data_IF_093751224347
#
_entry.id   IF_093751224347
#
_cell.length_a   1.000
_cell.length_b   1.000
_cell.length_c   1.000
_cell.angle_alpha   90.00
_cell.angle_beta   90.00
_cell.angle_gamma   90.00
#
_symmetry.space_group_name_H-M   'P 1'
#
loop_
_entity.id
_entity.type
_entity.pdbx_description
1 polymer ?
#
# COMPACT_ATOMS: atom_id res chain seq x y z
N UNK A 1 -55.50 18.78 43.67
CA UNK A 1 -56.82 18.62 43.50
C UNK A 1 -56.53 17.10 42.84
N UNK A 2 -57.13 15.85 43.30
CA UNK A 2 -57.37 14.82 42.41
C UNK A 2 -56.20 13.92 42.25
N UNK A 3 -55.89 12.80 42.25
CA UNK A 3 -54.80 11.50 41.98
C UNK A 3 -55.78 10.71 41.54
N UNK A 4 -55.51 9.91 40.98
CA UNK A 4 -56.08 8.38 40.18
C UNK A 4 -55.07 7.90 39.39
N UNK A 5 -54.06 6.96 39.81
CA UNK A 5 -53.99 5.78 40.18
C UNK A 5 -55.47 4.54 39.17
N UNK A 6 -54.48 3.72 38.27
CA UNK A 6 -54.09 2.06 38.23
C UNK A 6 -53.58 1.47 37.33
N UNK A 7 -53.14 0.37 37.77
CA UNK A 7 -52.15 -0.18 36.81
C UNK A 7 -52.89 -1.93 35.79
N UNK A 8 -52.76 -2.61 36.08
CA UNK A 8 -52.03 -3.17 34.42
C UNK A 8 -52.96 -4.81 34.54
N UNK A 9 -53.32 -5.70 33.33
CA UNK A 9 -53.99 -7.06 33.34
C UNK A 9 -53.40 -7.94 31.49
N UNK A 10 -52.84 -9.03 31.90
CA UNK A 10 -51.88 -10.04 30.99
C UNK A 10 -53.01 -10.45 30.35
N UNK A 11 -53.12 -11.69 29.77
CA UNK A 11 -53.69 -12.99 29.41
C UNK A 11 -54.35 -13.02 28.08
N UNK A 12 -53.71 -14.30 27.35
CA UNK A 12 -54.10 -15.40 27.13
C UNK A 12 -53.10 -16.14 26.22
N UNK A 13 -53.20 -17.38 26.34
CA UNK A 13 -52.27 -18.52 26.07
C UNK A 13 -53.13 -19.44 25.54
N UNK A 14 -51.95 -20.53 24.39
CA UNK A 14 -52.81 -21.68 23.98
C UNK A 14 -53.80 -21.72 22.92
N UNK A 15 -53.56 -22.31 21.66
CA UNK A 15 -53.33 -23.85 21.56
C UNK A 15 -52.62 -24.34 21.02
N UNK A 16 -51.53 -25.66 20.87
CA UNK A 16 -50.60 -26.62 20.09
C UNK A 16 -51.35 -27.61 18.82
N UNK A 17 -50.80 -27.57 17.95
CA UNK A 17 -50.04 -28.67 17.59
C UNK A 17 -50.03 -28.93 15.85
N UNK A 18 -48.91 -28.96 15.26
CA UNK A 18 -47.98 -30.37 15.08
C UNK A 18 -48.94 -31.30 14.68
N UNK A 19 -48.55 -32.17 13.02
CA UNK A 19 -48.53 -33.23 12.79
C UNK A 19 -47.74 -33.29 11.31
N UNK A 20 -46.18 -33.45 11.24
CA UNK A 20 -45.85 -35.04 10.90
C UNK A 20 -45.93 -35.60 9.57
N UNK A 21 -44.75 -35.37 8.26
CA UNK A 21 -44.25 -36.26 7.51
C UNK A 21 -44.68 -36.98 6.85
N UNK A 22 -44.24 -37.80 6.12
CA UNK A 22 -43.38 -37.90 4.71
C UNK A 22 -43.11 -38.27 3.75
N UNK A 23 -41.73 -38.07 2.95
CA UNK A 23 -41.33 -38.76 2.30
C UNK A 23 -42.15 -39.54 0.93
N UNK A 24 -41.48 -39.30 -0.23
CA UNK A 24 -41.26 -40.36 -1.19
C UNK A 24 -40.82 -39.98 -2.55
N UNK A 25 -39.40 -40.77 -2.88
CA UNK A 25 -38.24 -40.13 -4.52
C UNK A 25 -39.29 -40.50 -5.70
N UNK A 26 -38.66 -39.43 -6.40
CA UNK A 26 -38.55 -40.36 -8.15
C UNK A 26 -37.70 -39.33 -8.79
N UNK A 27 -36.65 -40.04 -9.11
CA UNK A 27 -35.60 -39.75 -10.30
C UNK A 27 -35.88 -39.48 -11.65
N UNK A 28 -35.05 -38.62 -12.02
CA UNK A 28 -34.83 -38.80 -13.57
C UNK A 28 -33.51 -38.42 -13.44
N UNK A 29 -32.56 -39.39 -14.34
CA UNK A 29 -31.66 -38.87 -14.95
C UNK A 29 -31.75 -37.86 -16.36
N UNK A 30 -30.26 -36.42 -16.18
CA UNK A 30 -30.12 -36.82 -17.34
C UNK A 30 -28.60 -36.33 -17.90
N UNK A 31 -27.60 -37.09 -18.63
CA UNK A 31 -26.30 -37.04 -18.60
C UNK A 31 -25.96 -36.19 -19.38
N UNK A 32 -25.13 -35.72 -19.66
CA UNK A 32 -23.43 -35.18 -20.28
C UNK A 32 -22.59 -34.32 -19.70
N UNK A 33 -21.76 -35.13 -19.08
CA UNK A 33 -20.36 -34.28 -19.57
C UNK A 33 -19.39 -33.15 -19.62
N UNK A 34 -18.93 -32.93 -18.04
CA UNK A 34 -17.48 -32.63 -18.12
C UNK A 34 -16.65 -33.27 -17.02
N UNK A 35 -15.73 -33.43 -17.39
CA UNK A 35 -14.36 -33.63 -16.72
C UNK A 35 -14.23 -32.81 -15.60
N UNK A 36 -13.42 -33.34 -14.95
CA UNK A 36 -12.45 -32.54 -13.56
C UNK A 36 -11.64 -32.05 -13.85
N UNK A 37 -11.79 -30.42 -14.00
CA UNK A 37 -10.39 -29.50 -14.46
C UNK A 37 -9.28 -29.94 -13.56
N UNK A 38 -8.43 -30.06 -14.38
CA UNK A 38 -6.52 -30.72 -13.99
C UNK A 38 -6.30 -29.96 -12.52
N UNK A 39 -5.28 -30.90 -11.86
CA UNK A 39 -4.34 -30.62 -10.95
C UNK A 39 -3.59 -29.51 -10.60
N UNK A 40 -3.60 -29.17 -9.88
CA UNK A 40 -2.83 -27.62 -9.43
C UNK A 40 -1.47 -27.87 -10.40
N UNK A 41 -1.09 -26.50 -11.20
CA UNK A 41 0.12 -26.82 -11.62
C UNK A 41 1.67 -26.84 -9.93
N UNK A 42 3.14 -27.24 -10.73
CA UNK A 42 4.15 -27.44 -9.86
C UNK A 42 4.02 -25.73 -9.14
N UNK A 43 3.97 -25.23 -9.81
CA UNK A 43 3.97 -23.58 -9.24
C UNK A 43 3.31 -23.12 -8.25
N UNK A 44 1.58 -23.84 -8.68
CA UNK A 44 0.36 -23.70 -7.43
C UNK A 44 1.37 -24.34 -6.59
N UNK A 45 1.51 -25.65 -6.09
CA UNK A 45 1.90 -25.96 -5.12
C UNK A 45 3.17 -25.98 -4.72
N UNK A 46 4.05 -24.69 -5.32
CA UNK A 46 5.18 -23.92 -4.83
C UNK A 46 4.46 -23.01 -3.91
N UNK A 47 3.78 -22.16 -3.93
CA UNK A 47 3.02 -20.97 -3.54
C UNK A 47 2.60 -21.51 -2.71
N UNK A 48 1.59 -22.43 -2.48
CA UNK A 48 0.78 -23.19 -1.20
C UNK A 48 2.11 -24.17 -0.26
N UNK A 49 2.94 -24.39 -0.66
CA UNK A 49 4.33 -25.07 -0.06
C UNK A 49 4.95 -23.88 0.92
N UNK A 50 4.79 -22.57 0.23
CA UNK A 50 5.58 -21.50 0.52
C UNK A 50 4.14 -20.52 2.09
N UNK A 51 2.84 -20.84 1.64
CA UNK A 51 2.82 -20.47 2.19
C UNK A 51 1.99 -21.31 3.54
N UNK A 52 2.11 -22.77 3.36
CA UNK A 52 2.05 -23.60 4.66
C UNK A 52 3.12 -23.85 5.81
N UNK A 53 4.81 -22.82 5.58
CA UNK A 53 5.68 -23.43 5.79
C UNK A 53 5.60 -22.10 7.01
N UNK A 54 5.33 -21.15 6.36
CA UNK A 54 5.09 -19.77 7.52
C UNK A 54 3.69 -19.90 8.24
N UNK A 55 3.88 -20.15 8.97
CA UNK A 55 2.36 -19.88 10.36
C UNK A 55 2.83 -18.33 10.95
N UNK A 56 2.24 -17.53 9.85
CA UNK A 56 2.34 -16.27 10.85
C UNK A 56 3.96 -15.12 10.87
N UNK A 57 3.89 -14.65 10.00
CA UNK A 57 4.95 -13.84 10.17
C UNK A 57 6.24 -13.63 9.07
N UNK A 58 6.33 -12.36 8.20
CA UNK A 58 7.70 -11.55 7.74
C UNK A 58 8.40 -11.58 8.10
N UNK A 59 9.56 -12.02 7.24
CA UNK A 59 10.64 -12.16 7.18
C UNK A 59 11.33 -12.12 6.28
N UNK A 60 12.74 -11.19 5.34
CA UNK A 60 13.14 -11.05 4.01
C UNK A 60 11.85 -10.67 3.07
N UNK A 61 12.39 -9.15 3.31
CA UNK A 61 11.94 -8.45 2.23
C UNK A 61 12.72 -6.85 2.30
N UNK A 62 13.71 -7.29 2.56
CA UNK A 62 15.23 -5.30 2.66
C UNK A 62 15.68 -5.92 1.83
N UNK A 63 16.40 -5.48 0.88
CA UNK A 63 17.91 -5.40 -0.10
C UNK A 63 17.32 -6.09 -1.69
N UNK A 64 16.71 -5.71 -2.81
CA UNK A 64 16.85 -5.25 -3.72
C UNK A 64 15.64 -5.02 -4.54
N UNK A 65 16.11 -3.40 -5.44
CA UNK A 65 14.63 -3.53 -6.26
C UNK A 65 14.41 -4.55 -7.45
N UNK A 66 13.87 -4.13 -8.46
CA UNK A 66 13.53 -5.77 -9.01
C UNK A 66 14.45 -6.30 -10.28
N UNK A 67 14.57 -7.31 -10.02
CA UNK A 67 15.07 -8.27 -10.50
C UNK A 67 14.13 -8.26 -12.34
N UNK A 68 14.60 -8.25 -13.37
CA UNK A 68 13.68 -8.45 -14.52
C UNK A 68 13.30 -9.66 -14.40
N UNK A 69 11.59 -9.84 -14.68
CA UNK A 69 10.71 -11.03 -14.97
C UNK A 69 11.60 -11.67 -16.03
N UNK A 70 11.00 -13.24 -16.30
CA UNK A 70 11.24 -14.07 -17.27
C UNK A 70 10.82 -13.96 -18.03
N UNK A 71 9.67 -12.80 -19.03
CA UNK A 71 9.33 -12.48 -19.97
C UNK A 71 9.93 -11.36 -20.94
N UNK A 72 10.88 -10.87 -20.58
CA UNK A 72 12.19 -9.84 -20.79
C UNK A 72 13.23 -10.90 -21.88
N UNK A 73 13.33 -12.25 -21.03
CA UNK A 73 14.15 -12.97 -22.37
C UNK A 73 13.40 -13.87 -23.07
N UNK A 74 12.11 -13.63 -23.84
CA UNK A 74 11.68 -14.61 -24.25
C UNK A 74 10.10 -13.89 -25.01
N UNK A 75 10.97 -12.48 -26.01
CA UNK A 75 9.87 -11.96 -27.02
C UNK A 75 8.49 -11.54 -26.84
N UNK A 76 7.83 -10.77 -26.60
CA UNK A 76 6.51 -10.04 -26.34
C UNK A 76 6.79 -8.81 -27.23
N UNK A 77 6.21 -8.90 -28.29
CA UNK A 77 6.59 -7.27 -29.56
C UNK A 77 6.03 -6.28 -28.75
N UNK A 78 6.93 -5.41 -28.99
CA UNK A 78 6.10 -3.96 -28.07
C UNK A 78 4.63 -3.43 -29.36
N UNK A 79 3.69 -3.22 -27.82
CA UNK A 79 2.79 -2.19 -28.26
C UNK A 79 3.27 -1.13 -28.30
N UNK A 80 3.73 -0.67 -29.57
CA UNK A 80 3.97 0.88 -29.55
C UNK A 80 2.26 1.72 -29.20
N UNK A 81 2.75 2.41 -28.22
CA UNK A 81 1.71 2.96 -28.02
C UNK A 81 1.66 4.50 -26.94
N UNK A 82 2.78 4.22 -26.33
CA UNK A 82 3.47 5.49 -25.27
C UNK A 82 4.86 6.34 -25.92
N UNK A 83 3.87 7.76 -26.16
CA UNK A 83 5.12 8.81 -26.02
C UNK A 83 5.99 8.56 -24.83
N UNK A 84 7.18 8.19 -24.96
CA UNK A 84 8.05 7.68 -23.71
C UNK A 84 8.88 9.57 -23.54
N UNK A 85 8.19 10.15 -22.27
CA UNK A 85 8.61 11.31 -21.94
C UNK A 85 10.42 11.75 -21.88
N UNK A 86 11.07 12.25 -22.51
CA UNK A 86 12.17 12.52 -22.82
C UNK A 86 12.97 13.71 -22.23
N UNK A 87 12.05 13.99 -21.19
CA UNK A 87 13.01 15.06 -20.21
C UNK A 87 13.48 14.46 -18.76
N UNK A 88 13.95 14.82 -17.98
CA UNK A 88 14.75 14.32 -16.97
C UNK A 88 13.63 14.63 -15.34
N UNK A 89 12.78 13.86 -14.87
CA UNK A 89 12.17 14.20 -13.38
C UNK A 89 13.00 14.22 -12.15
N UNK A 90 12.58 15.99 -12.42
CA UNK A 90 13.46 16.44 -11.09
C UNK A 90 12.75 16.04 -10.02
N UNK A 91 13.34 16.07 -8.81
CA UNK A 91 12.10 16.07 -7.83
C UNK A 91 12.64 17.94 -7.30
N UNK A 92 11.61 19.10 -7.20
CA UNK A 92 11.66 20.18 -6.70
C UNK A 92 10.97 20.41 -5.27
N UNK A 93 10.26 19.58 -4.68
CA UNK A 93 9.55 19.00 -3.65
C UNK A 93 9.38 18.31 -2.97
N UNK A 94 9.68 18.51 -1.82
CA UNK A 94 9.26 16.68 -0.92
C UNK A 94 8.03 17.11 0.37
N UNK A 95 7.03 15.80 0.20
CA UNK A 95 6.52 15.93 1.06
C UNK A 95 6.00 14.79 1.88
N UNK A 96 5.69 14.76 3.08
CA UNK A 96 5.40 13.24 4.13
C UNK A 96 4.00 13.59 4.41
N UNK A 97 3.39 11.96 4.70
CA UNK A 97 2.65 11.31 5.37
C UNK A 97 2.80 10.56 6.70
N UNK A 98 2.63 10.96 7.51
CA UNK A 98 2.28 10.35 8.60
C UNK A 98 1.16 9.01 8.61
N UNK A 99 1.23 8.12 8.59
CA UNK A 99 -0.15 6.96 8.20
C UNK A 99 -0.32 6.49 9.67
N UNK A 100 -1.52 5.89 10.03
CA UNK A 100 -2.31 5.37 10.89
C UNK A 100 -2.85 4.49 10.31
N UNK A 101 -3.25 2.93 11.30
CA UNK A 101 -3.97 2.41 10.59
C UNK A 101 -5.01 2.06 11.68
N UNK A 102 -6.40 2.06 12.15
CA UNK A 102 -7.08 1.49 13.20
C UNK A 102 -6.75 2.46 14.38
N UNK A 103 -6.26 3.90 14.09
CA UNK A 103 -5.47 5.12 15.01
C UNK A 103 -4.25 5.00 15.72
N UNK A 104 -3.63 3.43 15.12
CA UNK A 104 -2.81 3.75 15.67
C UNK A 104 -1.66 4.17 14.32
N UNK A 105 -0.35 4.68 14.68
CA UNK A 105 0.79 4.69 14.17
C UNK A 105 1.78 3.76 13.65
N UNK A 106 1.50 4.14 12.00
CA UNK A 106 2.10 2.68 11.01
C UNK A 106 3.83 3.41 10.67
N UNK A 107 4.21 4.62 10.11
CA UNK A 107 5.22 4.56 9.74
C UNK A 107 4.92 6.61 9.05
N UNK A 108 5.93 6.73 8.41
CA UNK A 108 6.10 7.80 7.74
C UNK A 108 5.93 7.72 6.07
N UNK A 109 5.74 8.41 4.90
CA UNK A 109 6.07 8.30 3.62
C UNK A 109 6.55 9.33 3.49
N UNK A 110 7.78 9.39 2.51
CA UNK A 110 8.11 10.88 1.89
C UNK A 110 7.91 10.67 -0.01
N UNK A 111 7.57 11.85 -0.34
CA UNK A 111 7.17 11.78 -1.76
C UNK A 111 7.58 12.85 -2.19
N UNK A 112 8.84 12.98 -3.26
CA UNK A 112 9.14 13.76 -4.16
C UNK A 112 8.30 14.42 -5.28
N UNK A 113 8.11 15.26 -5.48
CA UNK A 113 7.22 16.21 -6.50
C UNK A 113 8.10 16.39 -7.66
N UNK A 114 7.35 16.45 -8.68
CA UNK A 114 8.00 16.60 -9.96
C UNK A 114 7.32 18.67 -10.44
N UNK A 115 8.08 19.29 -9.80
CA UNK A 115 7.31 20.57 -10.13
C UNK A 115 8.09 21.35 -11.46
N UNK A 116 8.66 20.76 -11.87
CA UNK A 116 8.81 21.58 -12.90
C UNK A 116 8.93 20.86 -14.57
N UNK A 117 7.98 19.84 -14.29
CA UNK A 117 7.03 19.27 -14.90
C UNK A 117 5.37 18.96 -14.87
N UNK A 118 5.28 19.30 -13.40
CA UNK A 118 3.95 19.35 -13.23
C UNK A 118 3.38 20.62 -12.35
N UNK A 119 3.94 21.47 -12.19
CA UNK A 119 3.64 23.32 -11.68
C UNK A 119 2.20 23.23 -11.24
N UNK A 120 1.60 23.32 -11.84
CA UNK A 120 -0.06 23.21 -11.13
C UNK A 120 -0.42 21.69 -10.28
N UNK A 121 0.15 20.70 -10.71
CA UNK A 121 -0.66 19.40 -10.29
C UNK A 121 -0.04 19.55 -8.67
N UNK A 122 1.91 19.74 -8.36
CA UNK A 122 2.51 19.83 -7.23
C UNK A 122 2.11 20.86 -6.45
N UNK A 123 2.29 21.89 -6.99
CA UNK A 123 1.21 23.42 -6.49
C UNK A 123 0.28 22.68 -5.29
N UNK A 124 -0.65 22.41 -6.33
CA UNK A 124 -2.13 22.23 -5.79
C UNK A 124 -1.60 20.71 -4.32
N UNK A 125 -0.78 19.58 -4.72
CA UNK A 125 -0.77 18.61 -3.57
C UNK A 125 0.44 19.23 -2.55
N UNK A 126 1.23 19.84 -2.91
CA UNK A 126 1.87 20.99 -1.70
C UNK A 126 0.77 21.32 -0.93
N UNK A 127 -0.19 22.51 -1.27
CA UNK A 127 -0.51 23.38 -0.60
C UNK A 127 -1.71 22.16 0.24
N UNK A 128 -2.30 21.74 -0.04
CA UNK A 128 -3.08 20.49 0.21
C UNK A 128 -2.47 19.27 1.13
N UNK A 129 -1.21 19.39 0.88
CA UNK A 129 -0.40 18.78 2.42
C UNK A 129 -0.01 19.52 3.68
N UNK A 130 0.39 20.93 3.69
CA UNK A 130 0.34 22.17 4.49
C UNK A 130 -1.04 22.02 5.06
N UNK A 131 -2.54 22.48 3.97
CA UNK A 131 -3.28 22.80 4.19
C UNK A 131 -3.03 24.90 4.51
N UNK A 132 -2.73 25.21 3.75
CA UNK A 132 -2.59 26.99 3.89
C UNK A 132 -3.54 27.83 3.22
N UNK A 133 -4.01 26.80 2.28
CA UNK A 133 -5.38 27.68 1.16
C UNK A 133 -6.64 26.96 2.27
N UNK A 134 -6.88 27.05 3.67
CA UNK A 134 -8.05 27.55 4.06
C UNK A 134 -9.02 26.35 4.09
N UNK A 135 -10.17 26.93 3.85
CA UNK A 135 -11.21 26.44 3.72
C UNK A 135 -11.45 25.74 2.63
N UNK A 136 -12.48 24.85 2.02
CA UNK A 136 -12.64 24.43 1.02
C UNK A 136 -14.27 25.12 0.45
N UNK A 137 -14.55 25.22 -0.76
CA UNK A 137 -16.13 25.04 -0.67
C UNK A 137 -17.30 24.48 -0.30
N UNK A 138 -16.33 23.14 -0.09
CA UNK A 138 -17.41 22.15 0.46
C UNK A 138 -17.61 22.01 2.13
N UNK A 139 -16.97 23.22 2.42
CA UNK A 139 -16.62 23.15 3.87
C UNK A 139 -15.47 22.64 4.27
N UNK A 140 -15.03 21.38 4.20
CA UNK A 140 -13.73 21.00 4.94
C UNK A 140 -12.66 22.14 4.81
N UNK A 141 -11.60 22.07 5.83
CA UNK A 141 -10.13 22.94 5.08
C UNK A 141 -9.70 21.96 3.93
N UNK A 142 -9.32 22.40 2.72
CA UNK A 142 -8.47 21.73 1.69
C UNK A 142 -7.08 21.11 2.29
N UNK A 143 -7.39 20.06 2.91
CA UNK A 143 -6.15 19.56 3.86
C UNK A 143 -6.37 18.38 3.91
N UNK A 144 -5.04 17.42 3.68
CA UNK A 144 -4.99 15.85 3.52
C UNK A 144 -5.24 14.86 5.16
N UNK A 145 -4.70 16.21 5.94
CA UNK A 145 -4.96 15.22 7.60
C UNK A 145 -6.22 15.37 7.86
N UNK A 146 -6.19 13.93 8.37
CA UNK A 146 -7.11 13.12 8.25
C UNK A 146 -8.06 12.36 7.83
N UNK A 147 -7.75 12.51 6.16
CA UNK A 147 -7.83 12.01 5.00
C UNK A 147 -7.73 10.20 5.19
N UNK A 148 -8.63 9.43 4.46
CA UNK A 148 -8.43 7.73 4.32
C UNK A 148 -7.97 7.77 3.06
N UNK A 149 -7.40 6.56 3.05
CA UNK A 149 -7.02 5.67 1.91
C UNK A 149 -8.00 4.53 1.46
N UNK A 150 -10.01 5.62 0.94
CA UNK A 150 -10.39 4.72 0.64
C UNK A 150 -10.76 3.53 -0.23
N UNK A 151 -9.25 3.57 -1.02
CA UNK A 151 -9.60 2.65 -2.05
C UNK A 151 -8.23 1.94 -2.01
N UNK A 152 -7.92 1.14 -1.59
CA UNK A 152 -6.88 -0.08 -1.63
C UNK A 152 -6.69 -1.39 -2.47
N UNK A 153 -6.42 -1.64 -3.83
CA UNK A 153 -6.09 -2.95 -4.23
C UNK A 153 -5.15 -3.32 -4.14
N UNK A 154 -4.25 -4.41 -3.68
CA UNK A 154 -3.24 -5.10 -3.60
C UNK A 154 -2.60 -5.16 -4.95
N UNK A 155 -1.10 -5.17 -5.01
CA UNK A 155 -0.18 -5.44 -6.43
C UNK A 155 -0.63 -4.61 -7.34
N UNK A 156 -1.93 -3.55 -7.17
CA UNK A 156 -2.31 -2.23 -7.89
C UNK A 156 -2.01 -0.84 -7.65
N UNK A 157 -2.65 -0.50 -6.24
CA UNK A 157 -2.66 0.97 -6.19
C UNK A 157 -3.11 1.03 -4.69
N UNK A 158 -2.67 2.31 -4.10
CA UNK A 158 -3.53 2.65 -2.88
C UNK A 158 -4.00 4.48 -2.96
N UNK A 159 -5.03 4.62 -3.24
CA UNK A 159 -5.93 5.61 -3.47
C UNK A 159 -6.83 6.49 -2.56
N UNK A 160 -5.98 8.01 -2.32
CA UNK A 160 -6.33 9.00 -1.15
C UNK A 160 -7.16 9.91 -1.11
N UNK A 161 -7.06 10.99 -0.61
CA UNK A 161 -6.75 12.05 -0.75
C UNK A 161 -8.44 12.85 -0.82
N UNK A 162 -9.78 12.27 -0.70
CA UNK A 162 -10.86 12.54 -0.43
C UNK A 162 -11.11 13.01 1.25
N UNK A 163 -10.89 14.19 1.65
CA UNK A 163 -10.80 14.83 2.51
C UNK A 163 -12.31 14.85 2.93
N UNK A 164 -13.52 15.13 1.52
CA UNK A 164 -14.60 16.14 2.01
C UNK A 164 -16.13 15.13 2.09
N UNK A 165 -16.09 13.74 1.65
CA UNK A 165 -16.60 12.88 1.71
C UNK A 165 -16.11 11.70 2.41
N UNK A 166 -15.19 11.18 2.06
CA UNK A 166 -13.97 10.16 2.61
C UNK A 166 -15.03 8.80 1.91
N UNK A 167 -15.15 8.95 1.10
CA UNK A 167 -15.76 7.84 -0.01
C UNK A 167 -15.20 7.14 -1.25
N UNK A 168 -14.30 8.08 -1.88
CA UNK A 168 -13.96 8.43 -3.02
C UNK A 168 -14.38 9.07 -3.96
N UNK A 169 -15.61 10.11 -3.69
CA UNK A 169 -16.73 10.74 -4.69
C UNK A 169 -16.48 11.65 -4.42
N UNK A 170 -16.00 12.44 -3.40
CA UNK A 170 -15.59 13.74 -2.78
C UNK A 170 -13.50 14.13 -3.18
N UNK A 171 -13.77 15.46 -2.52
CA UNK A 171 -12.39 16.31 -2.78
C UNK A 171 -12.61 16.97 -3.74
N UNK A 172 -11.53 18.43 -3.92
CA UNK A 172 -11.18 19.77 -4.42
C UNK A 172 -9.98 19.94 -4.61
N UNK A 173 -10.11 20.74 -5.31
CA UNK A 173 -8.67 21.15 -5.51
C UNK A 173 -8.44 23.08 -5.26
N UNK A 174 -7.32 22.81 -4.76
CA UNK A 174 -6.91 23.75 -4.41
C UNK A 174 -7.44 25.77 -5.41
N UNK A 175 -7.81 24.85 -6.46
CA UNK A 175 -8.00 26.08 -7.49
C UNK A 175 -9.74 25.95 -8.13
N UNK A 176 -10.45 25.53 -6.91
CA UNK A 176 -11.76 24.67 -6.93
C UNK A 176 -12.00 23.35 -7.31
N UNK A 177 -13.25 23.61 -7.83
CA UNK A 177 -14.09 21.66 -7.65
C UNK A 177 -12.68 20.63 -8.78
N UNK A 178 -12.22 21.14 -9.60
CA UNK A 178 -11.20 20.41 -10.86
C UNK A 178 -10.34 21.37 -11.54
N UNK A 179 -9.41 20.76 -11.91
CA UNK A 179 -8.66 21.46 -12.80
C UNK A 179 -8.06 20.52 -14.12
N UNK A 180 -7.44 21.20 -14.99
CA UNK A 180 -7.12 20.18 -16.11
C UNK A 180 -6.08 19.55 -16.16
N UNK A 181 -5.39 18.77 -16.62
CA UNK A 181 -4.10 18.44 -16.89
C UNK A 181 -3.23 18.43 -17.60
N UNK A 182 -2.58 18.28 -16.86
CA UNK A 182 -1.41 18.91 -16.92
C UNK A 182 -0.17 18.38 -18.33
N UNK A 183 0.88 17.41 -18.16
CA UNK A 183 1.81 16.55 -18.94
C UNK A 183 1.31 14.82 -18.94
N UNK A 184 0.92 14.51 -19.89
CA UNK A 184 0.42 13.36 -19.39
C UNK A 184 1.42 11.87 -20.41
N UNK A 185 2.74 12.60 -20.65
CA UNK A 185 3.27 12.19 -21.41
C UNK A 185 4.48 11.12 -20.17
N UNK A 186 4.57 11.75 -19.18
CA UNK A 186 5.01 11.07 -17.96
C UNK A 186 4.81 9.44 -17.83
N UNK A 187 5.54 8.53 -18.16
CA UNK A 187 4.53 7.14 -17.34
C UNK A 187 4.62 6.92 -16.18
N UNK A 188 3.91 5.80 -15.89
CA UNK A 188 3.51 5.23 -14.33
C UNK A 188 4.75 4.08 -14.86
N UNK A 189 5.81 4.70 -13.81
CA UNK A 189 6.92 3.99 -13.90
C UNK A 189 7.50 2.73 -12.93
N UNK A 190 6.28 2.21 -12.70
CA UNK A 190 6.16 1.13 -11.33
C UNK A 190 5.88 1.48 -10.10
N UNK A 191 5.97 0.67 -9.17
CA UNK A 191 6.03 0.70 -7.85
C UNK A 191 6.58 2.07 -7.32
N UNK A 192 5.64 2.84 -6.13
CA UNK A 192 6.24 3.87 -5.75
C UNK A 192 5.30 4.87 -6.92
N UNK A 193 5.41 5.18 -7.67
CA UNK A 193 4.48 6.31 -8.51
C UNK A 193 3.44 6.44 -7.70
N UNK A 194 3.01 8.08 -7.98
CA UNK A 194 2.14 8.89 -7.39
C UNK A 194 1.69 9.60 -8.73
N UNK A 195 0.29 9.58 -8.47
CA UNK A 195 -0.35 9.47 -9.56
C UNK A 195 -1.83 10.57 -9.46
N UNK A 196 -1.98 11.50 -10.61
CA UNK A 196 -3.85 11.94 -9.78
C UNK A 196 -4.75 10.83 -10.70
N UNK A 197 -6.04 10.91 -9.61
CA UNK A 197 -7.29 10.19 -9.62
C UNK A 197 -7.94 11.35 -10.07
N UNK A 198 -8.49 10.66 -11.87
CA UNK A 198 -9.53 11.48 -12.03
C UNK A 198 -11.02 10.22 -12.78
N UNK A 199 -12.27 11.69 -13.18
CA UNK A 199 -13.19 10.35 -13.61
C UNK A 199 -13.39 10.97 -15.21
N UNK A 200 -11.90 11.24 -15.79
CA UNK A 200 -12.26 11.32 -16.96
C UNK A 200 -11.34 12.60 -17.16
N UNK A 201 -10.53 12.61 -18.61
CA UNK A 201 -9.72 13.97 -19.31
C UNK A 201 -10.48 15.29 -18.34
N UNK A 202 -9.19 15.87 -18.38
CA UNK A 202 -9.70 17.38 -17.53
C UNK A 202 -10.68 18.03 -16.09
N UNK A 203 -10.31 16.56 -15.23
CA UNK A 203 -10.74 16.19 -13.76
C UNK A 203 -10.63 16.01 -12.26
N UNK A 204 -9.11 16.79 -12.71
CA UNK A 204 -8.30 16.74 -11.47
C UNK A 204 -8.70 17.34 -10.31
N UNK A 205 -8.85 16.90 -9.11
CA UNK A 205 -9.20 17.57 -7.82
C UNK A 205 -7.83 17.36 -7.09
N UNK A 206 -8.20 16.54 -5.65
CA UNK A 206 -7.50 16.61 -4.30
C UNK A 206 -7.16 14.69 -4.40
N UNK A 207 -8.00 14.36 -5.42
CA UNK A 207 -7.75 12.49 -4.69
C UNK A 207 -6.40 12.31 -6.50
N UNK A 208 -5.73 10.96 -5.22
CA UNK A 208 -4.52 10.72 -5.95
C UNK A 208 -4.17 9.26 -5.17
N UNK A 209 -3.73 8.60 -6.37
CA UNK A 209 -2.93 7.34 -5.54
C UNK A 209 -1.45 7.07 -5.91
N UNK A 210 -1.20 6.07 -5.62
CA UNK A 210 0.38 5.91 -5.21
C UNK A 210 0.45 4.23 -5.95
N UNK A 211 1.07 3.80 -6.70
CA UNK A 211 1.03 2.42 -7.55
C UNK A 211 1.58 1.12 -6.50
N UNK A 212 1.79 0.20 -6.53
CA UNK A 212 2.19 -0.84 -5.61
C UNK A 212 2.35 -2.14 -6.88
N UNK A 213 2.35 -1.68 -8.05
CA UNK A 213 2.64 -2.95 -9.34
C UNK A 213 2.35 -1.66 -10.58
N UNK A 214 2.99 -2.37 -11.72
CA UNK A 214 3.52 -1.88 -12.73
C UNK A 214 1.63 -1.38 -13.41
N UNK A 215 1.52 -0.35 -13.98
CA UNK A 215 0.13 0.09 -14.37
C UNK A 215 0.31 0.73 -15.64
N UNK A 216 1.14 -0.29 -17.12
CA UNK A 216 0.81 0.74 -17.80
C UNK A 216 -0.37 1.62 -18.63
N UNK A 217 -1.13 1.12 -18.69
CA UNK A 217 -2.67 0.94 -19.30
C UNK A 217 -3.51 2.05 -18.16
N UNK A 218 -2.93 3.15 -17.53
CA UNK A 218 -2.87 4.12 -16.90
C UNK A 218 -1.95 5.18 -17.70
N UNK A 219 -1.31 5.26 -18.58
CA UNK A 219 -0.09 6.05 -19.52
C UNK A 219 -1.35 6.90 -19.92
N UNK A 220 -1.41 8.10 -20.49
CA UNK A 220 -1.99 8.98 -20.97
C UNK A 220 -3.20 9.46 -20.57
N UNK A 221 -3.67 8.86 -19.31
CA UNK A 221 -4.97 9.07 -18.58
C UNK A 221 -4.53 9.71 -17.59
N UNK A 222 -3.70 9.47 -16.75
CA UNK A 222 -3.89 9.86 -15.46
C UNK A 222 -2.39 11.31 -15.12
N UNK A 223 -2.20 11.89 -14.65
CA UNK A 223 -1.02 12.68 -14.38
C UNK A 223 -0.29 12.67 -13.65
N UNK A 224 1.01 11.88 -13.37
CA UNK A 224 1.77 11.42 -12.52
C UNK A 224 2.92 12.79 -12.16
N UNK A 225 3.00 12.64 -11.41
CA UNK A 225 3.62 13.95 -10.53
C UNK A 225 4.62 14.19 -9.82
N UNK A 226 4.52 12.67 -9.02
CA UNK A 226 5.67 12.30 -8.16
C UNK A 226 6.00 10.63 -8.35
N UNK A 227 6.84 10.77 -6.92
CA UNK A 227 7.10 9.20 -6.77
C UNK A 227 7.32 8.97 -5.08
N UNK A 228 7.67 7.84 -4.35
CA UNK A 228 7.62 8.11 -3.15
C UNK A 228 9.31 7.63 -3.22
N UNK A 229 9.71 8.54 -1.82
CA UNK A 229 11.15 8.32 -1.91
C UNK A 229 11.44 7.48 -0.51
N UNK A 230 10.79 7.96 0.19
CA UNK A 230 10.90 6.95 1.54
C UNK A 230 9.69 6.01 2.48
N UNK A 231 9.82 5.14 2.77
CA UNK A 231 8.65 4.65 3.47
C UNK A 231 7.72 4.01 1.91
N UNK A 232 8.67 3.00 1.64
CA UNK A 232 7.55 2.41 0.54
C UNK A 232 7.38 0.95 1.03
N UNK A 233 7.70 0.44 2.38
CA UNK A 233 6.97 -0.60 3.40
C UNK A 233 6.43 0.07 4.25
N UNK A 234 5.92 1.26 4.53
CA UNK A 234 4.64 1.52 4.73
C UNK A 234 3.69 1.45 3.48
N UNK A 235 3.96 2.09 2.41
CA UNK A 235 3.00 1.74 1.73
C UNK A 235 2.64 0.06 0.95
N UNK A 236 3.15 -0.48 1.09
CA UNK A 236 3.43 -2.18 1.13
C UNK A 236 2.59 -2.07 2.53
N UNK A 237 2.69 -2.34 3.61
CA UNK A 237 1.79 -2.50 4.77
C UNK A 237 0.23 -1.61 4.41
N UNK A 238 -0.27 -0.81 4.43
CA UNK A 238 -1.46 -0.38 3.63
C UNK A 238 -2.05 -0.69 2.54
N UNK A 239 -1.17 -1.56 1.50
CA UNK A 239 -1.55 -2.49 0.52
C UNK A 239 -2.11 -3.58 0.83
N UNK A 240 -1.52 -4.58 2.03
CA UNK A 240 -1.96 -5.63 2.77
C UNK A 240 -3.35 -5.45 3.08
N UNK A 241 -3.73 -4.07 3.81
CA UNK A 241 -4.65 -3.64 3.97
C UNK A 241 -6.00 -3.42 3.06
N UNK A 242 -5.98 -3.88 2.00
CA UNK A 242 -6.46 -3.97 0.31
C UNK A 242 -7.30 -5.10 0.50
N UNK A 243 -8.10 -4.95 -0.53
CA UNK A 243 -9.03 -5.93 -1.45
C UNK A 243 -8.94 -6.05 -2.53
N UNK A 244 -9.39 -7.07 -3.32
CA UNK A 244 -9.49 -7.24 -4.78
C UNK A 244 -11.00 -6.02 -5.34
N UNK A 245 -12.05 -6.13 -4.27
CA UNK A 245 -13.36 -5.04 -4.36
C UNK A 245 -12.67 -3.64 -4.15
N UNK A 246 -11.28 -3.27 -3.81
CA UNK A 246 -10.51 -1.98 -3.37
C UNK A 246 -11.32 -1.72 -2.07
N UNK A 247 -12.12 -1.62 -1.59
CA UNK A 247 -12.79 -1.53 -0.35
C UNK A 247 -11.66 -1.92 1.03
N UNK A 248 -10.48 -0.79 1.86
CA UNK A 248 -10.19 -1.39 3.04
C UNK A 248 -10.71 -2.44 4.25
N UNK A 249 -9.91 -3.57 4.55
CA UNK A 249 -9.69 -4.37 5.74
C UNK A 249 -10.08 -3.57 7.22
N UNK A 250 -9.25 -2.40 6.94
CA UNK A 250 -8.82 -1.59 8.07
C UNK A 250 -9.01 0.37 7.68
N UNK A 251 -9.13 1.02 8.87
CA UNK A 251 -9.28 2.19 9.00
C UNK A 251 -8.45 2.94 8.30
N UNK A 252 -7.29 3.31 7.12
CA UNK A 252 -6.19 4.29 6.84
C UNK A 252 -6.35 5.11 6.53
N UNK A 253 -5.46 5.69 7.69
CA UNK A 253 -5.96 7.49 7.05
C UNK A 253 -4.25 8.28 7.43
N UNK A 254 -4.04 9.28 6.41
CA UNK A 254 -3.31 10.33 6.65
C UNK A 254 -3.53 11.35 8.30
N UNK A 255 -2.50 10.83 9.18
CA UNK A 255 -2.87 11.19 10.49
C UNK A 255 -2.34 12.77 10.81
N UNK A 256 -0.90 13.04 9.49
CA UNK A 256 -0.27 14.40 9.63
C UNK A 256 0.40 14.66 8.04
N UNK A 257 0.55 15.51 7.95
CA UNK A 257 0.92 15.72 6.52
C UNK A 257 1.81 17.20 6.23
N UNK A 258 2.74 17.33 5.62
CA UNK A 258 3.31 18.71 5.19
C UNK A 258 4.45 18.68 4.35
N UNK A 259 4.75 19.77 4.04
CA UNK A 259 6.13 20.02 3.08
C UNK A 259 7.24 19.84 4.36
N UNK A 260 8.97 18.70 3.33
CA UNK A 260 9.87 18.93 3.94
C UNK A 260 10.64 20.13 3.41
N UNK A 261 11.42 21.06 3.89
CA UNK A 261 12.23 22.03 3.74
C UNK A 261 13.29 21.58 3.17
N UNK A 262 14.09 22.30 2.17
CA UNK A 262 15.34 21.44 1.43
C UNK A 262 16.83 22.03 2.12
N UNK A 263 16.17 23.29 2.98
CA UNK A 263 17.46 24.12 3.83
C UNK A 263 16.78 24.21 5.10
N UNK A 264 16.19 23.61 5.89
CA UNK A 264 15.80 23.75 7.41
C UNK A 264 16.57 22.95 7.30
N UNK A 265 17.66 23.24 9.07
CA UNK A 265 18.14 22.80 9.79
C UNK A 265 17.25 22.38 10.70
N UNK A 266 17.08 21.49 11.24
CA UNK A 266 16.20 20.51 12.02
C UNK A 266 16.16 21.64 13.43
N UNK A 267 15.13 22.25 13.36
CA UNK A 267 15.03 22.73 14.58
C UNK A 267 13.56 22.12 15.13
N UNK A 268 13.49 21.03 15.78
CA UNK A 268 12.27 20.10 16.65
C UNK A 268 11.26 20.95 17.69
N UNK A 269 10.43 20.92 17.46
CA UNK A 269 9.35 21.45 18.82
C UNK A 269 9.28 19.74 19.27
N UNK A 270 10.13 19.85 20.30
CA UNK A 270 10.24 18.85 21.31
C UNK A 270 8.99 17.25 20.73
N UNK A 271 9.73 16.44 20.23
CA UNK A 271 9.81 15.09 19.76
C UNK A 271 10.83 14.59 19.80
N UNK A 272 11.01 13.04 20.37
CA UNK A 272 12.77 12.80 20.67
C UNK A 272 13.06 12.47 19.62
N UNK A 273 14.17 12.93 19.60
CA UNK A 273 15.51 12.30 18.49
C UNK A 273 15.59 11.07 18.53
N UNK A 274 14.59 10.93 17.51
CA UNK A 274 14.98 9.20 16.63
C UNK A 274 15.94 9.61 15.37
N UNK A 275 17.48 9.55 15.95
CA UNK A 275 18.08 9.20 15.22
C UNK A 275 18.31 7.72 14.01
N UNK A 276 18.46 7.15 13.56
CA UNK A 276 18.70 5.88 13.19
C UNK A 276 19.93 5.49 14.02
N UNK A 277 18.89 4.77 14.33
CA UNK A 277 19.83 3.63 16.19
C UNK A 277 20.96 2.88 15.79
N UNK A 278 22.14 3.72 15.99
CA UNK A 278 23.38 2.47 15.66
C UNK A 278 22.95 1.28 15.78
N UNK A 279 23.08 0.32 15.42
CA UNK A 279 22.76 -1.03 16.16
C UNK A 279 23.90 -1.56 17.22
N UNK A 280 23.85 -1.32 18.27
CA UNK A 280 24.96 -1.84 19.52
C UNK A 280 25.02 -3.30 18.91
N UNK A 281 26.95 -3.18 19.55
CA UNK A 281 27.71 -4.55 19.30
C UNK A 281 26.80 -5.67 19.72
N UNK A 282 25.73 -5.85 20.58
CA UNK A 282 24.68 -6.82 21.46
C UNK A 282 23.85 -7.13 19.82
N UNK A 283 22.86 -5.86 19.72
CA UNK A 283 22.19 -5.96 18.72
C UNK A 283 22.35 -6.41 17.36
N UNK A 284 23.82 -5.76 16.71
CA UNK A 284 23.92 -6.78 16.32
C UNK A 284 24.71 -8.10 15.75
N UNK A 285 25.10 -8.40 16.86
CA UNK A 285 25.04 -10.02 17.77
C UNK A 285 23.90 -10.80 17.58
N UNK A 286 23.33 -10.72 18.25
CA UNK A 286 21.66 -10.98 18.10
C UNK A 286 20.91 -11.04 16.25
N UNK A 287 21.45 -10.10 15.39
CA UNK A 287 20.73 -10.11 14.15
C UNK A 287 21.88 -11.23 13.34
N UNK A 288 23.01 -11.28 13.80
CA UNK A 288 24.04 -12.24 13.12
C UNK A 288 23.27 -13.76 13.30
N UNK A 289 22.98 -14.10 14.96
CA UNK A 289 22.34 -15.23 15.37
C UNK A 289 20.86 -15.43 14.89
N UNK A 290 20.13 -14.99 14.64
CA UNK A 290 18.89 -15.12 13.83
C UNK A 290 18.87 -15.14 12.42
N UNK A 291 20.45 -14.59 11.60
CA UNK A 291 20.38 -14.94 10.57
C UNK A 291 21.24 -16.13 10.20
N UNK A 292 21.61 -16.98 11.57
CA UNK A 292 22.10 -18.19 11.16
C UNK A 292 20.96 -19.28 11.32
N UNK A 293 20.37 -18.80 12.29
CA UNK A 293 19.13 -19.61 12.65
C UNK A 293 18.20 -19.84 10.53
N UNK A 294 18.04 -19.15 10.43
CA UNK A 294 17.02 -18.36 9.09
C UNK A 294 18.01 -19.31 7.82
N UNK A 295 19.26 -19.23 7.79
CA UNK A 295 20.18 -19.75 7.54
C UNK A 295 20.02 -21.41 7.18
N UNK A 296 20.02 -21.84 8.41
CA UNK A 296 19.68 -23.15 8.85
C UNK A 296 18.20 -24.19 8.11
N UNK A 297 17.77 -23.07 8.42
CA UNK A 297 16.19 -23.26 7.87
C UNK A 297 16.16 -23.47 6.84
N UNK A 298 16.95 -22.70 5.59
CA UNK A 298 16.81 -22.65 4.66
C UNK A 298 17.38 -23.62 4.01
N UNK A 299 18.70 -24.53 4.38
CA UNK A 299 19.39 -25.31 4.51
C UNK A 299 18.84 -26.71 4.14
N UNK A 300 17.80 -26.92 5.61
CA UNK A 300 17.23 -27.87 5.71
C UNK A 300 15.97 -28.04 4.83
N UNK A 301 15.20 -27.14 4.32
CA UNK A 301 14.33 -27.30 3.21
C UNK A 301 14.89 -27.02 1.98
N UNK A 302 16.06 -27.14 1.49
CA UNK A 302 17.00 -26.63 -0.24
C UNK A 302 15.85 -27.70 -1.16
N UNK A 303 15.78 -28.77 -0.84
CA UNK A 303 15.15 -29.60 -1.84
C UNK A 303 13.88 -29.87 -2.22
N UNK A 304 13.35 -28.55 -1.26
CA UNK A 304 11.80 -27.96 -1.55
C UNK A 304 11.41 -26.68 -1.87
N UNK A 305 12.83 -25.94 -1.85
CA UNK A 305 12.42 -24.22 -2.81
C UNK A 305 13.51 -24.41 -4.01
N UNK A 306 13.21 -23.65 -4.80
CA UNK A 306 13.57 -23.66 -6.25
C UNK A 306 14.69 -23.18 -6.23
N UNK A 307 15.89 -23.89 -6.85
CA UNK A 307 17.37 -23.68 -6.90
C UNK A 307 17.72 -22.23 -6.85
N UNK A 308 17.41 -21.75 -7.87
CA UNK A 308 17.36 -20.39 -8.32
C UNK A 308 17.18 -19.80 -7.02
N UNK A 309 16.08 -19.47 -6.77
CA UNK A 309 15.25 -18.61 -5.78
C UNK A 309 16.71 -19.06 -4.27
N UNK A 310 16.53 -20.37 -4.15
CA UNK A 310 17.54 -20.64 -3.20
C UNK A 310 18.78 -20.12 -3.24
N UNK A 311 19.44 -20.00 -4.17
CA UNK A 311 20.93 -19.34 -4.49
C UNK A 311 20.72 -18.03 -4.30
N UNK A 312 19.81 -17.28 -4.64
CA UNK A 312 19.60 -15.75 -4.29
C UNK A 312 19.57 -15.23 -2.94
N UNK A 313 18.69 -15.80 -2.11
CA UNK A 313 18.15 -16.09 -0.69
C UNK A 313 19.68 -16.19 0.34
N UNK A 314 20.10 -17.23 0.01
CA UNK A 314 21.78 -17.72 0.34
C UNK A 314 22.66 -16.84 -0.30
N UNK A 315 22.90 -15.58 -1.49
CA UNK A 315 23.89 -14.67 -1.43
C UNK A 315 23.46 -13.94 -0.51
N UNK A 316 22.15 -13.15 -0.38
CA UNK A 316 21.94 -12.12 0.48
C UNK A 316 21.38 -12.32 2.05
N UNK A 317 21.53 -13.72 2.34
CA UNK A 317 22.31 -14.17 3.60
C UNK A 317 23.58 -13.68 3.85
N UNK A 318 24.23 -14.21 2.81
CA UNK A 318 25.64 -13.82 3.05
C UNK A 318 25.92 -12.66 3.43
N UNK A 319 25.57 -11.69 2.01
CA UNK A 319 26.08 -10.68 2.05
C UNK A 319 25.87 -9.89 3.36
N UNK A 320 24.60 -9.68 4.20
CA UNK A 320 24.12 -9.30 5.28
C UNK A 320 25.10 -9.90 6.55
N UNK A 321 25.68 -11.10 6.62
CA UNK A 321 26.42 -11.62 7.37
C UNK A 321 27.68 -10.92 7.31
N UNK A 322 28.30 -10.80 6.12
CA UNK A 322 29.26 -10.29 5.84
C UNK A 322 29.41 -8.95 6.24
N UNK A 323 28.08 -8.04 5.99
CA UNK A 323 28.46 -6.60 6.50
C UNK A 323 28.33 -6.14 7.93
N UNK A 324 27.36 -7.31 8.98
CA UNK A 324 27.35 -6.96 10.15
C UNK A 324 29.07 -7.10 10.65
N UNK A 325 29.87 -7.90 10.20
CA UNK A 325 30.47 -8.66 10.42
C UNK A 325 31.94 -7.69 10.42
N UNK A 326 31.85 -7.02 9.00
CA UNK A 326 32.89 -5.88 8.81
C UNK A 326 32.26 -4.78 9.62
N UNK A 327 30.96 -4.48 10.19
CA UNK A 327 31.07 -3.49 11.09
C UNK A 327 31.54 -4.17 12.84
N UNK A 328 31.05 -5.09 12.62
CA UNK A 328 31.42 -5.19 14.33
C UNK A 328 33.06 -5.30 13.98
N UNK A 329 33.91 -5.67 12.77
CA UNK A 329 35.26 -4.93 13.19
C UNK A 329 35.90 -3.38 13.52
N UNK A 330 35.30 -2.63 12.70
CA UNK A 330 35.46 -1.37 12.80
C UNK A 330 36.02 -1.06 14.49
N UNK A 331 36.93 -0.42 14.82
CA UNK A 331 37.47 -0.08 16.18
C UNK A 331 36.63 1.25 16.51
N UNK A 332 36.05 0.91 17.76
CA UNK A 332 35.18 1.93 18.15
C UNK A 332 36.18 3.40 18.43
N UNK A 333 35.16 4.56 17.99
CA UNK A 333 35.83 5.93 18.82
C UNK A 333 36.45 6.20 20.11
N UNK A 334 37.85 5.96 20.48
CA UNK A 334 37.89 6.53 21.34
C UNK A 334 36.99 7.83 22.37
N UNK A 335 36.46 7.52 23.17
CA UNK A 335 35.50 8.55 23.34
C UNK A 335 37.16 9.77 24.79
#
# INVERSE_FOLDING_TARGET
>A
MASLLLRPSQLLLRSQRALHAPLLHKTAAFSSSAGPPAGLTSLQKASLGLVAMFGGGYAIGYFFGPFPSLEELAGVKAVSGASAYKGELLVTDKVFFDVGINDDYVGKIVVGLYGEVQPRTVENFRALCTGEKGASRAGPPLWFKGSGFHRIIPGFMIQGGDFTQHNGRGGESIYGRRFDDEDLSVPHAGPGTLSMANAGANTNGSQFFICTGDTPWLDGKHVVFGRVLEGMDVVDIISSCGRRSGKPKADVKIINCGVLDADAPNQGGAAEKNEPKRLTREEMQDRLDSLREVEGNFLAQKDEIDPTMYEQLMVEIKHEKIRIKQELKKPQPKE
#
